data_IF_234159780272
#
_entry.id   IF_234159780272
#
_cell.length_a   1.000
_cell.length_b   1.000
_cell.length_c   1.000
_cell.angle_alpha   90.00
_cell.angle_beta   90.00
_cell.angle_gamma   90.00
#
_symmetry.space_group_name_H-M   'P 1'
#
loop_
_entity.id
_entity.type
_entity.pdbx_description
1 polymer ?
#
# COMPACT_ATOMS: atom_id res chain seq x y z
N UNK A 1 13.55 63.68 29.78
CA UNK A 1 14.02 63.96 28.61
C UNK A 1 13.69 62.86 27.42
N UNK A 2 12.93 62.50 26.25
CA UNK A 2 13.01 63.16 24.94
C UNK A 2 14.21 62.82 24.30
N UNK A 3 13.93 61.88 23.55
CA UNK A 3 13.80 62.39 21.76
C UNK A 3 15.22 61.70 21.47
N UNK A 4 15.08 60.87 19.88
CA UNK A 4 14.46 61.28 18.91
C UNK A 4 15.49 60.60 17.81
N UNK A 5 15.17 60.26 16.99
CA UNK A 5 15.56 59.89 15.22
C UNK A 5 17.30 59.20 15.86
N UNK A 6 17.68 58.04 14.37
CA UNK A 6 17.11 57.92 13.03
C UNK A 6 17.95 56.70 12.21
N UNK A 7 17.24 56.56 11.09
CA UNK A 7 18.17 56.03 9.85
C UNK A 7 18.36 54.56 9.79
N UNK A 8 17.69 53.75 9.36
CA UNK A 8 18.34 53.26 7.83
C UNK A 8 19.93 53.00 7.80
N UNK A 9 20.19 51.52 8.03
CA UNK A 9 20.93 50.76 7.21
C UNK A 9 20.98 49.42 6.78
N UNK A 10 20.85 49.67 5.72
CA UNK A 10 20.57 48.19 4.61
C UNK A 10 22.13 47.35 5.06
N UNK A 11 22.27 46.07 5.43
CA UNK A 11 23.24 45.35 5.89
C UNK A 11 22.95 44.20 5.12
N UNK A 12 23.27 43.99 3.66
CA UNK A 12 23.46 42.76 2.96
C UNK A 12 24.32 41.85 4.08
N UNK A 13 23.67 41.10 4.55
CA UNK A 13 24.54 39.50 5.21
C UNK A 13 24.39 38.90 3.90
N UNK A 14 25.55 38.49 4.00
CA UNK A 14 26.42 37.65 3.30
C UNK A 14 25.86 36.47 4.29
N UNK A 15 25.19 35.33 3.69
CA UNK A 15 24.85 34.49 4.70
C UNK A 15 25.74 33.36 4.43
N UNK A 16 26.82 33.33 5.42
CA UNK A 16 27.99 32.33 5.14
C UNK A 16 27.09 30.79 6.15
N UNK A 17 27.58 29.50 5.26
CA UNK A 17 26.87 28.27 4.57
C UNK A 17 26.72 28.01 6.50
N UNK A 18 25.51 27.26 6.69
CA UNK A 18 24.95 26.34 7.66
C UNK A 18 24.14 25.15 6.46
N UNK A 19 24.93 24.22 6.49
CA UNK A 19 24.45 23.13 5.26
C UNK A 19 23.66 21.96 6.52
N UNK A 20 22.51 22.91 6.57
CA UNK A 20 21.17 21.39 7.38
C UNK A 20 20.32 21.24 5.76
N UNK A 21 20.30 19.99 5.55
CA UNK A 21 19.96 19.44 4.30
C UNK A 21 18.61 19.20 4.92
N UNK A 22 17.89 19.59 5.60
CA UNK A 22 16.87 19.28 5.65
C UNK A 22 15.81 19.38 5.00
N UNK A 23 15.72 17.93 4.06
CA UNK A 23 15.20 17.43 2.61
C UNK A 23 13.37 17.93 2.99
N UNK A 24 13.40 18.73 2.47
CA UNK A 24 11.76 18.77 2.81
C UNK A 24 11.48 17.65 1.15
N UNK A 25 10.99 16.97 1.43
CA UNK A 25 10.32 16.23 0.52
C UNK A 25 9.11 17.13 0.10
N UNK A 26 9.40 17.37 -1.10
CA UNK A 26 8.24 18.31 -1.76
C UNK A 26 6.85 17.13 -2.12
N UNK A 27 5.73 17.47 -1.66
CA UNK A 27 4.51 16.74 -2.24
C UNK A 27 5.04 16.56 -4.02
N UNK A 28 5.51 15.30 -3.96
CA UNK A 28 5.05 15.19 -5.70
C UNK A 28 3.54 15.54 -6.17
N UNK A 29 3.68 16.20 -6.99
CA UNK A 29 2.49 16.55 -6.90
C UNK A 29 1.88 15.71 -8.40
N UNK A 30 0.97 14.33 -8.31
CA UNK A 30 1.05 13.29 -8.53
C UNK A 30 0.34 13.75 -10.42
N UNK A 31 1.41 13.55 -11.02
CA UNK A 31 0.13 13.81 -12.76
C UNK A 31 -0.98 12.88 -12.61
N UNK A 32 -1.72 14.23 -13.25
CA UNK A 32 -3.11 13.59 -13.41
C UNK A 32 -3.05 12.67 -14.73
N UNK A 33 -3.18 11.54 -14.96
CA UNK A 33 -3.10 10.96 -15.76
C UNK A 33 -4.44 11.01 -16.82
N UNK A 34 -4.53 11.01 -17.78
CA UNK A 34 -5.92 10.65 -19.33
C UNK A 34 -6.13 9.48 -19.00
N UNK A 35 -7.46 9.46 -18.82
CA UNK A 35 -8.09 7.87 -18.89
C UNK A 35 -9.55 8.01 -19.21
N UNK A 36 -9.69 7.57 -20.35
CA UNK A 36 -10.90 7.68 -21.52
C UNK A 36 -11.44 6.28 -20.80
N UNK A 37 -12.95 6.42 -20.78
CA UNK A 37 -14.23 5.61 -20.41
C UNK A 37 -14.09 4.19 -20.58
N UNK A 38 -13.51 3.56 -21.86
CA UNK A 38 -13.02 2.26 -21.98
C UNK A 38 -12.46 1.42 -21.37
N UNK A 39 -11.42 2.26 -21.16
CA UNK A 39 -9.72 2.05 -20.31
C UNK A 39 -10.12 1.98 -19.10
N UNK A 40 -11.24 2.82 -18.52
CA UNK A 40 -11.81 2.50 -17.22
C UNK A 40 -12.86 1.69 -16.49
N UNK A 41 -12.96 1.21 -18.09
CA UNK A 41 -14.20 -0.09 -18.09
C UNK A 41 -13.44 -1.68 -17.53
N UNK A 42 -12.33 -1.49 -18.44
CA UNK A 42 -11.39 -2.43 -18.75
C UNK A 42 -10.62 -2.71 -17.12
N UNK A 43 -10.53 -1.22 -16.52
CA UNK A 43 -9.82 -1.58 -15.05
C UNK A 43 -10.51 -1.92 -13.96
N UNK A 44 -11.69 -1.49 -14.26
CA UNK A 44 -13.08 -2.00 -13.54
C UNK A 44 -13.18 -3.38 -13.24
N UNK A 45 -13.25 -4.02 -14.64
CA UNK A 45 -13.16 -5.62 -14.85
C UNK A 45 -12.44 -6.07 -14.11
N UNK A 46 -11.02 -5.57 -14.19
CA UNK A 46 -9.44 -6.51 -13.48
C UNK A 46 -9.77 -5.91 -12.05
N UNK A 47 -10.21 -4.60 -11.31
CA UNK A 47 -10.22 -4.93 -10.04
C UNK A 47 -11.42 -5.30 -9.49
N UNK A 48 -12.63 -5.41 -9.93
CA UNK A 48 -13.40 -6.74 -9.70
C UNK A 48 -12.37 -8.24 -9.67
N UNK A 49 -12.25 -8.74 -10.36
CA UNK A 49 -11.38 -10.08 -10.27
C UNK A 49 -10.88 -9.74 -9.56
N UNK A 50 -9.35 -8.77 -9.19
CA UNK A 50 -8.68 -8.40 -8.02
C UNK A 50 -9.55 -8.78 -6.69
N UNK A 51 -10.53 -7.92 -6.41
CA UNK A 51 -11.39 -7.97 -5.50
C UNK A 51 -11.75 -9.68 -4.69
N UNK A 52 -12.25 -9.92 -6.11
CA UNK A 52 -12.92 -11.63 -5.68
C UNK A 52 -11.14 -12.57 -5.31
N UNK A 53 -10.65 -12.19 -6.03
CA UNK A 53 -9.32 -12.97 -5.66
C UNK A 53 -8.53 -12.87 -4.34
N UNK A 54 -8.49 -11.55 -3.76
CA UNK A 54 -8.27 -11.35 -2.57
C UNK A 54 -8.77 -11.60 -1.96
N UNK A 55 -9.97 -12.13 -1.75
CA UNK A 55 -10.84 -12.95 -0.79
C UNK A 55 -10.81 -14.16 -0.74
N UNK A 56 -10.95 -14.68 -1.84
CA UNK A 56 -10.37 -16.24 -2.16
C UNK A 56 -8.95 -16.39 -1.25
N UNK A 57 -8.06 -15.48 -1.68
CA UNK A 57 -6.48 -15.75 -0.87
C UNK A 57 -6.47 -15.85 0.55
N UNK A 58 -7.10 -14.63 1.05
CA UNK A 58 -7.57 -14.49 2.87
C UNK A 58 -8.64 -15.75 3.30
N UNK A 59 -9.01 -16.34 2.39
CA UNK A 59 -10.18 -17.94 2.90
C UNK A 59 -9.12 -18.54 3.00
N UNK A 60 -7.85 -18.83 1.72
CA UNK A 60 -7.00 -19.77 1.65
C UNK A 60 -5.76 -19.47 2.62
N UNK A 61 -5.39 -18.72 3.14
CA UNK A 61 -4.48 -18.29 4.46
C UNK A 61 -5.24 -18.21 5.54
N UNK A 62 -6.84 -18.36 6.10
CA UNK A 62 -7.27 -18.96 6.92
C UNK A 62 -7.84 -20.21 7.11
N UNK A 63 -7.53 -21.16 6.17
CA UNK A 63 -7.96 -22.47 6.06
C UNK A 63 -6.61 -23.04 6.40
N UNK A 64 -5.40 -22.46 5.94
CA UNK A 64 -3.94 -22.85 6.11
C UNK A 64 -3.91 -22.85 8.13
N UNK A 65 -3.99 -21.65 8.17
CA UNK A 65 -4.31 -21.41 9.68
C UNK A 65 -5.16 -22.51 10.73
N UNK A 66 -6.07 -22.96 10.00
CA UNK A 66 -7.01 -23.87 10.90
C UNK A 66 -6.77 -25.59 10.84
N UNK A 67 -6.11 -25.62 9.44
CA UNK A 67 -5.42 -26.88 9.04
C UNK A 67 -4.10 -27.41 10.04
N UNK A 68 -3.78 -26.24 10.14
CA UNK A 68 -2.18 -26.67 11.10
C UNK A 68 -2.66 -26.66 12.49
N UNK A 69 -3.77 -26.97 12.78
CA UNK A 69 -4.39 -27.41 14.40
C UNK A 69 -4.03 -25.94 15.00
N UNK A 70 -3.94 -24.90 14.27
CA UNK A 70 -4.14 -23.99 15.10
C UNK A 70 -4.72 -22.56 15.61
N UNK A 71 -5.15 -22.09 16.68
CA UNK A 71 -6.31 -21.29 16.77
C UNK A 71 -6.15 -19.22 16.13
N UNK A 72 -6.99 -19.42 15.41
CA UNK A 72 -6.50 -18.32 14.54
C UNK A 72 -5.82 -16.84 15.44
N UNK A 73 -6.95 -15.96 16.05
CA UNK A 73 -6.38 -15.19 17.10
C UNK A 73 -5.00 -15.56 17.75
N UNK A 74 -4.94 -16.89 18.24
CA UNK A 74 -3.52 -17.02 18.83
C UNK A 74 -2.04 -17.02 17.57
N UNK A 75 -2.73 -17.43 16.39
CA UNK A 75 -1.72 -17.58 15.78
C UNK A 75 -1.26 -16.00 15.20
N UNK A 76 -2.20 -14.85 14.73
CA UNK A 76 -2.41 -13.40 15.01
C UNK A 76 -1.41 -12.34 16.06
N UNK A 77 -1.52 -13.04 17.03
CA UNK A 77 -1.06 -12.55 18.21
C UNK A 77 0.47 -12.39 17.78
N UNK A 78 0.45 -14.04 17.71
CA UNK A 78 1.95 -14.06 17.55
C UNK A 78 2.58 -13.89 16.63
N UNK A 79 1.92 -13.69 15.52
CA UNK A 79 2.42 -13.13 13.95
C UNK A 79 2.59 -11.55 13.86
N UNK A 80 1.64 -11.13 14.36
CA UNK A 80 2.01 -9.46 14.97
C UNK A 80 3.22 -9.20 15.87
N UNK A 81 3.60 -10.14 16.92
CA UNK A 81 4.36 -9.58 17.96
C UNK A 81 5.72 -10.09 17.08
N UNK A 82 6.10 -11.32 16.18
CA UNK A 82 7.20 -11.49 15.56
C UNK A 82 7.36 -10.33 14.58
N UNK A 83 6.65 -9.53 13.93
CA UNK A 83 6.69 -8.60 12.88
C UNK A 83 6.87 -7.48 13.51
N UNK A 84 6.63 -7.30 15.13
CA UNK A 84 7.04 -5.85 15.40
C UNK A 84 8.38 -5.80 16.46
N UNK A 85 9.47 -5.76 15.80
CA UNK A 85 10.86 -5.55 16.61
C UNK A 85 10.53 -5.04 18.40
N UNK A 86 9.41 -4.10 18.53
CA UNK A 86 9.05 -3.62 19.94
C UNK A 86 8.03 -4.53 20.74
N UNK A 87 7.83 -5.44 20.37
CA UNK A 87 6.27 -6.59 20.86
C UNK A 87 7.30 -7.99 20.70
N UNK A 88 7.34 -8.04 22.84
CA UNK A 88 8.29 -9.79 22.73
C UNK A 88 6.61 -10.22 23.17
N UNK A 89 6.48 -11.75 23.00
CA UNK A 89 5.35 -12.15 23.34
C UNK A 89 5.95 -13.71 23.67
N UNK A 90 5.65 -14.62 24.59
CA UNK A 90 5.79 -15.73 25.42
C UNK A 90 5.00 -16.52 24.47
N UNK A 91 5.33 -17.66 23.90
CA UNK A 91 4.80 -18.59 22.89
C UNK A 91 6.34 -20.34 23.48
N UNK A 92 5.06 -21.13 23.93
CA UNK A 92 5.60 -22.56 23.60
C UNK A 92 6.17 -23.28 22.83
N UNK A 93 7.36 -24.52 22.68
CA UNK A 93 7.43 -24.75 22.14
C UNK A 93 6.51 -25.85 20.97
N UNK A 94 5.25 -26.24 21.03
CA UNK A 94 4.57 -26.24 20.12
C UNK A 94 3.61 -25.11 19.50
N UNK A 95 3.66 -23.79 19.93
CA UNK A 95 3.16 -22.88 19.44
C UNK A 95 4.01 -22.38 18.21
N UNK A 96 5.20 -22.20 18.47
CA UNK A 96 6.34 -21.97 17.53
C UNK A 96 6.37 -22.95 16.15
N UNK A 97 6.56 -24.45 16.53
CA UNK A 97 6.52 -25.42 15.54
C UNK A 97 5.30 -25.39 14.73
N UNK A 98 3.68 -25.24 15.21
CA UNK A 98 2.67 -24.45 14.29
C UNK A 98 2.98 -23.85 13.98
N UNK A 99 3.38 -22.57 14.45
CA UNK A 99 3.58 -21.50 13.76
C UNK A 99 4.62 -21.31 12.54
N UNK A 100 5.54 -21.88 12.74
CA UNK A 100 6.53 -22.12 11.46
C UNK A 100 5.84 -22.80 10.31
N UNK A 101 5.24 -24.00 10.91
CA UNK A 101 4.63 -24.55 9.73
C UNK A 101 3.37 -24.02 9.06
N UNK A 102 2.18 -23.11 9.48
CA UNK A 102 1.68 -22.33 9.13
C UNK A 102 2.38 -21.14 7.96
N UNK A 103 2.97 -20.56 8.67
CA UNK A 103 3.99 -19.50 7.83
C UNK A 103 4.73 -19.94 6.53
N UNK A 104 5.17 -21.12 6.35
CA UNK A 104 5.55 -22.17 5.86
C UNK A 104 4.91 -22.07 4.61
N UNK A 105 3.50 -22.44 4.84
CA UNK A 105 2.40 -22.88 4.10
C UNK A 105 2.06 -21.46 2.96
N UNK A 106 1.61 -20.50 3.70
CA UNK A 106 1.15 -18.80 3.59
C UNK A 106 2.10 -18.48 2.47
N UNK A 107 3.65 -18.81 2.61
CA UNK A 107 5.00 -18.78 1.99
C UNK A 107 4.65 -19.03 0.77
N UNK A 108 4.09 -20.13 0.24
CA UNK A 108 3.88 -20.88 -1.10
C UNK A 108 2.39 -20.02 -1.28
N UNK A 109 1.91 -19.80 -0.83
CA UNK A 109 0.80 -19.30 -1.06
C UNK A 109 0.45 -18.06 -2.34
N UNK A 110 1.76 -16.67 -1.61
CA UNK A 110 2.24 -15.62 -2.31
C UNK A 110 2.65 -15.79 -4.12
N UNK A 111 3.57 -16.59 -3.94
CA UNK A 111 4.34 -16.46 -5.49
C UNK A 111 2.60 -17.27 -6.58
N UNK A 112 1.73 -18.30 -5.84
CA UNK A 112 0.33 -18.87 -6.76
C UNK A 112 -0.41 -17.14 -6.82
N UNK A 113 -0.28 -16.58 -5.62
CA UNK A 113 -1.42 -15.13 -5.94
C UNK A 113 -0.46 -14.22 -7.05
N UNK A 114 0.78 -13.48 -7.08
CA UNK A 114 1.24 -12.75 -7.89
C UNK A 114 1.32 -13.60 -9.16
N UNK A 115 1.30 -14.65 -9.87
CA UNK A 115 1.29 -15.39 -10.76
C UNK A 115 -0.48 -14.91 -11.35
N UNK A 116 -1.58 -15.16 -10.37
CA UNK A 116 -3.02 -15.12 -10.46
C UNK A 116 -3.26 -13.64 -10.80
N UNK A 117 -2.61 -12.64 -10.28
CA UNK A 117 -2.80 -11.27 -9.95
C UNK A 117 -1.77 -10.39 -12.14
N UNK A 118 -1.09 -11.51 -12.05
CA UNK A 118 -0.34 -10.87 -13.66
C UNK A 118 -0.91 -11.66 -14.71
N UNK A 119 -1.72 -12.97 -14.71
CA UNK A 119 -3.01 -13.66 -15.29
C UNK A 119 -3.82 -12.45 -15.59
N UNK A 120 -4.44 -11.97 -14.78
CA UNK A 120 -5.92 -11.55 -14.41
C UNK A 120 -5.93 -9.76 -15.04
N UNK A 121 -4.35 -9.34 -15.39
CA UNK A 121 -4.20 -8.07 -16.08
C UNK A 121 -3.63 -8.25 -17.05
N UNK A 122 -3.34 -9.36 -17.24
CA UNK A 122 -2.76 -9.52 -18.73
C UNK A 122 -3.71 -10.15 -19.93
N UNK A 123 -4.89 -10.66 -19.36
CA UNK A 123 -6.00 -11.02 -19.81
C UNK A 123 -7.25 -10.29 -20.18
N UNK A 124 -6.76 -9.13 -19.68
CA UNK A 124 -7.25 -7.47 -19.97
C UNK A 124 -6.31 -6.86 -21.30
N UNK A 125 -7.27 -6.02 -21.75
CA UNK A 125 -6.34 -5.35 -23.14
C UNK A 125 -5.68 -4.13 -22.04
N UNK A 126 -5.44 -4.42 -20.85
CA UNK A 126 -4.77 -2.88 -19.96
C UNK A 126 -2.85 -3.84 -20.01
N UNK A 127 -2.40 -3.13 -20.17
CA UNK A 127 -0.56 -3.49 -19.95
C UNK A 127 -0.36 -3.59 -18.48
N UNK A 128 0.60 -4.15 -17.51
CA UNK A 128 0.40 -4.11 -16.09
C UNK A 128 1.11 -2.81 -16.14
N UNK A 129 1.75 -2.19 -16.65
CA UNK A 129 2.30 -0.33 -16.69
C UNK A 129 0.93 0.07 -16.13
N UNK A 130 0.35 0.40 -17.43
CA UNK A 130 -1.42 0.84 -17.71
C UNK A 130 -2.01 1.03 -16.22
N UNK A 131 -2.20 -0.54 -15.61
CA UNK A 131 -3.07 -1.02 -14.72
C UNK A 131 -2.07 -0.14 -13.48
N UNK A 132 -0.82 0.10 -13.27
CA UNK A 132 0.24 0.85 -12.27
C UNK A 132 -0.64 1.87 -12.09
N UNK A 133 -0.17 2.56 -13.24
CA UNK A 133 -0.26 3.80 -13.33
C UNK A 133 -1.82 4.27 -12.95
N UNK A 134 -3.07 3.46 -13.36
CA UNK A 134 -4.53 4.03 -12.94
C UNK A 134 -4.54 3.74 -11.57
N UNK A 135 -3.94 2.55 -10.57
CA UNK A 135 -4.20 2.57 -9.65
C UNK A 135 -3.71 3.22 -8.81
N UNK A 136 -2.56 3.89 -9.40
CA UNK A 136 -1.16 5.01 -8.76
C UNK A 136 -2.97 6.44 -8.61
N UNK A 137 -3.41 6.85 -9.97
CA UNK A 137 -3.52 8.32 -10.09
C UNK A 137 -5.05 7.99 -9.32
N UNK A 138 -5.43 6.63 -8.67
CA UNK A 138 -6.66 6.24 -8.16
C UNK A 138 -6.55 6.51 -6.92
N UNK A 139 -5.08 6.87 -6.09
CA UNK A 139 -4.98 7.44 -4.79
C UNK A 139 -5.42 8.76 -4.36
N UNK A 140 -5.37 9.65 -5.54
CA UNK A 140 -5.30 11.12 -5.09
C UNK A 140 -6.54 11.96 -6.20
N UNK A 141 -6.83 11.01 -7.50
CA UNK A 141 -7.92 11.76 -8.86
C UNK A 141 -9.07 11.78 -8.07
N UNK A 142 -10.02 12.44 -7.17
CA UNK A 142 -11.56 12.67 -6.90
C UNK A 142 -11.97 11.97 -8.10
N UNK A 143 -11.76 12.69 -9.56
CA UNK A 143 -12.93 12.67 -10.49
C UNK A 143 -13.12 11.13 -10.82
N UNK A 144 -11.96 10.77 -11.17
CA UNK A 144 -11.70 9.46 -11.35
C UNK A 144 -12.01 8.74 -10.53
N UNK A 145 -11.88 8.20 -9.62
CA UNK A 145 -12.46 7.31 -8.40
C UNK A 145 -14.11 7.34 -8.54
N UNK A 146 -14.66 8.60 -8.93
CA UNK A 146 -16.20 9.03 -8.97
C UNK A 146 -16.23 7.88 -9.97
N UNK A 147 -16.04 7.94 -10.98
CA UNK A 147 -16.20 7.76 -12.22
C UNK A 147 -15.82 6.09 -12.27
N UNK A 148 -14.94 5.78 -11.33
CA UNK A 148 -14.93 4.25 -11.27
C UNK A 148 -16.09 3.44 -10.36
N UNK A 149 -16.78 4.10 -9.63
CA UNK A 149 -17.51 4.02 -8.32
C UNK A 149 -19.25 3.77 -9.44
N UNK A 150 -18.95 4.73 -10.03
CA UNK A 150 -20.38 5.20 -10.77
C UNK A 150 -20.23 3.10 -11.63
N UNK A 151 -19.12 3.12 -12.74
CA UNK A 151 -19.04 1.89 -13.06
C UNK A 151 -19.09 0.20 -12.33
N UNK A 152 -18.60 0.66 -11.09
CA UNK A 152 -18.42 -0.19 -10.41
C UNK A 152 -20.37 -0.68 -9.67
N UNK A 153 -20.76 0.19 -9.77
CA UNK A 153 -22.68 0.10 -9.51
C UNK A 153 -24.23 0.19 -10.37
N UNK A 154 -23.16 0.06 -11.62
CA UNK A 154 -24.13 -0.32 -12.82
C UNK A 154 -24.12 -1.69 -12.99
#
# INVERSE_FOLDING_TARGET
>A
MKKLFSSLLFVLAVGTASMNAQSTAMPQQQEKIEVNDAELAQFAEVYQQMRMMNQEVQQEMMTVVQNGDFELQRFNEIHQAKMDPNKEIETTAEEDKKYQAVVTEIEEIQPKYQKKMEEVITESDLSMERYQQMAMALRSDVELQQRLQAILKS
#
